data_IF_431275282902
#
_entry.id   IF_431275282902
#
_cell.length_a   1.000
_cell.length_b   1.000
_cell.length_c   1.000
_cell.angle_alpha   90.00
_cell.angle_beta   90.00
_cell.angle_gamma   90.00
#
_symmetry.space_group_name_H-M   'P 1'
#
loop_
_entity.id
_entity.type
_entity.pdbx_description
1 polymer ?
#
# COMPACT_ATOMS: atom_id res chain seq x y z
N UNK A 1 -17.90 -13.09 -4.31
CA UNK A 1 -18.66 -12.45 -3.36
C UNK A 1 -17.56 -11.37 -2.82
N UNK A 2 -17.90 -10.01 -2.67
CA UNK A 2 -17.39 -9.52 -2.11
C UNK A 2 -16.60 -9.92 -0.30
N UNK A 3 -15.35 -9.68 -0.10
CA UNK A 3 -14.86 -9.79 1.15
C UNK A 3 -15.23 -9.29 2.22
N UNK A 4 -16.88 -9.35 3.03
CA UNK A 4 -17.26 -8.78 4.14
C UNK A 4 -17.26 -9.71 5.27
N UNK A 5 -16.88 -8.81 6.55
CA UNK A 5 -16.78 -9.27 7.79
C UNK A 5 -18.18 -8.76 8.25
N UNK A 6 -18.68 -9.43 9.31
CA UNK A 6 -19.98 -9.18 10.00
C UNK A 6 -19.56 -8.32 11.29
N UNK A 7 -18.18 -7.92 11.82
CA UNK A 7 -18.26 -7.03 13.21
C UNK A 7 -16.61 -6.25 13.05
N UNK A 8 -16.69 -6.28 11.51
CA UNK A 8 -15.43 -5.58 11.16
C UNK A 8 -15.55 -4.70 9.65
N UNK A 9 -15.24 -3.24 9.32
CA UNK A 9 -14.27 -3.13 8.42
C UNK A 9 -13.10 -3.68 7.97
N UNK A 10 -13.00 -3.54 6.39
CA UNK A 10 -11.70 -4.27 5.74
C UNK A 10 -11.60 -3.17 4.36
N UNK A 11 -10.51 -2.95 4.58
CA UNK A 11 -10.15 -1.98 3.56
C UNK A 11 -8.60 -2.09 2.80
N UNK A 12 -7.76 -1.40 2.94
CA UNK A 12 -6.25 -1.34 2.22
C UNK A 12 -5.99 -3.21 2.12
N UNK A 13 -5.83 -3.61 0.86
CA UNK A 13 -5.42 -5.27 0.68
C UNK A 13 -4.41 -5.22 -0.52
N UNK A 14 -3.53 -6.50 0.09
CA UNK A 14 -2.64 -6.76 -0.73
C UNK A 14 -2.87 -8.33 -0.90
N UNK A 15 -2.95 -8.52 -2.21
CA UNK A 15 -2.96 -10.13 -2.83
C UNK A 15 -1.47 -10.89 -2.74
N UNK A 16 -1.18 -12.39 -2.48
CA UNK A 16 -0.21 -12.90 -2.59
C UNK A 16 -0.58 -14.13 -2.98
N UNK A 17 0.06 -14.54 -4.11
CA UNK A 17 -0.37 -15.80 -5.04
C UNK A 17 1.10 -16.92 -4.63
N UNK A 18 0.64 -17.91 -3.62
CA UNK A 18 1.34 -19.13 -3.20
C UNK A 18 1.94 -20.03 -4.35
N UNK A 19 2.98 -20.77 -4.52
CA UNK A 19 3.39 -21.50 -5.43
C UNK A 19 2.35 -22.85 -5.42
N UNK A 20 1.30 -23.29 -4.71
CA UNK A 20 0.05 -24.10 -4.65
C UNK A 20 -0.80 -23.73 -5.75
N UNK A 21 -0.67 -21.83 -5.83
CA UNK A 21 -1.51 -21.77 -6.55
C UNK A 21 -3.25 -20.82 -5.92
N UNK A 22 -2.96 -21.07 -4.54
CA UNK A 22 -4.05 -20.59 -3.41
C UNK A 22 -3.54 -18.91 -3.51
N UNK A 23 -4.35 -18.09 -3.70
CA UNK A 23 -4.79 -16.52 -3.24
C UNK A 23 -4.61 -15.91 -1.94
N UNK A 24 -3.64 -15.41 -1.29
CA UNK A 24 -3.73 -14.62 0.04
C UNK A 24 -3.88 -13.62 -0.43
N UNK A 25 -5.25 -13.15 0.77
CA UNK A 25 -5.31 -11.74 1.05
C UNK A 25 -5.36 -11.42 2.37
N UNK A 26 -4.19 -10.40 2.20
CA UNK A 26 -3.85 -9.37 3.37
C UNK A 26 -4.51 -8.15 3.73
N UNK A 27 -5.19 -7.89 4.70
CA UNK A 27 -6.00 -6.57 4.11
C UNK A 27 -6.04 -5.76 6.53
N UNK A 28 -6.43 -4.45 5.74
CA UNK A 28 -6.54 -3.38 7.19
C UNK A 28 -7.80 -4.09 7.12
N UNK A 29 -8.11 -4.14 9.37
CA UNK A 29 -9.39 -4.18 9.42
C UNK A 29 -9.47 -3.63 10.98
N UNK A 30 -10.34 -2.60 11.30
CA UNK A 30 -11.11 -2.64 12.47
C UNK A 30 -12.54 -3.00 12.90
N UNK A 31 -12.82 -2.91 14.20
CA UNK A 31 -13.96 -3.40 14.52
C UNK A 31 -15.19 -2.11 14.17
N UNK A 32 -16.75 -2.72 13.65
CA UNK A 32 -17.62 -1.49 13.19
C UNK A 32 -18.17 -1.60 14.61
N UNK A 33 -17.87 -1.35 16.03
CA UNK A 33 -18.18 -1.28 16.98
C UNK A 33 -17.46 0.08 17.37
N UNK A 34 -16.68 0.87 17.19
CA UNK A 34 -16.29 2.17 16.76
C UNK A 34 -17.11 3.14 16.66
N UNK A 35 -17.62 3.99 17.17
CA UNK A 35 -17.94 5.14 17.16
C UNK A 35 -18.05 5.81 15.47
N UNK A 36 -16.86 5.69 14.75
CA UNK A 36 -16.92 6.40 13.61
C UNK A 36 -15.83 5.44 13.03
N UNK A 37 -16.46 5.39 11.44
CA UNK A 37 -15.58 4.65 10.84
C UNK A 37 -14.24 5.58 10.64
N UNK A 38 -13.78 6.45 10.32
CA UNK A 38 -12.13 7.47 10.64
C UNK A 38 -11.55 6.79 11.55
N UNK A 39 -12.31 6.65 12.77
CA UNK A 39 -11.43 5.89 13.94
C UNK A 39 -10.67 4.72 13.74
N UNK A 40 -10.98 3.94 12.06
CA UNK A 40 -10.13 2.53 11.65
C UNK A 40 -8.73 2.89 11.25
N UNK A 41 -8.32 4.08 10.97
CA UNK A 41 -6.47 4.47 10.65
C UNK A 41 -6.49 4.35 12.25
N UNK A 42 -6.76 4.01 13.23
CA UNK A 42 -5.80 4.28 14.82
C UNK A 42 -6.19 3.26 15.36
N UNK A 43 -7.09 2.44 15.12
CA UNK A 43 -7.29 0.87 15.49
C UNK A 43 -7.16 -0.08 14.62
N UNK A 44 -6.18 0.20 13.47
CA UNK A 44 -6.10 -1.60 12.46
C UNK A 44 -5.64 -2.47 13.29
N UNK A 45 -5.74 -3.29 12.51
CA UNK A 45 -4.99 -5.21 12.62
C UNK A 45 -4.74 -5.04 10.88
N UNK A 46 -3.80 -6.22 10.85
CA UNK A 46 -3.72 -6.79 9.50
C UNK A 46 -4.24 -8.36 10.08
N UNK A 47 -5.54 -8.75 8.71
CA UNK A 47 -6.15 -9.45 8.49
C UNK A 47 -5.18 -10.47 7.72
N UNK A 48 -6.10 -11.89 7.42
CA UNK A 48 -5.82 -12.79 6.71
C UNK A 48 -6.93 -13.84 5.91
N UNK A 49 -7.13 -13.73 5.10
CA UNK A 49 -8.21 -15.00 4.14
C UNK A 49 -6.80 -15.42 3.18
N UNK A 50 -8.24 -16.69 2.48
CA UNK A 50 -7.72 -17.36 1.63
C UNK A 50 -8.71 -17.38 0.37
N UNK A 51 -8.20 -17.59 -1.03
CA UNK A 51 -9.07 -17.72 -1.98
C UNK A 51 -8.18 -18.58 -2.85
N UNK A 52 -8.98 -19.69 -3.96
CA UNK A 52 -8.34 -20.03 -5.48
C UNK A 52 -9.22 -19.31 -6.49
N UNK A 53 -10.30 -18.53 -6.29
CA UNK A 53 -10.80 -17.32 -7.66
C UNK A 53 -10.75 -15.94 -7.11
N UNK A 54 -10.28 -15.40 -6.13
CA UNK A 54 -10.24 -14.34 -5.66
C UNK A 54 -11.42 -13.53 -5.31
N UNK A 55 -12.80 -14.46 -5.35
CA UNK A 55 -13.95 -14.83 -5.09
C UNK A 55 -15.21 -14.72 -4.01
N UNK A 56 -14.04 -16.16 -3.61
CA UNK A 56 -14.86 -16.63 -2.68
C UNK A 56 -13.78 -16.85 -1.48
N UNK A 57 -14.06 -16.57 -0.17
CA UNK A 57 -12.98 -16.55 0.20
C UNK A 57 -13.25 -16.99 2.15
N UNK A 58 -12.03 -17.59 2.25
CA UNK A 58 -12.21 -18.11 3.75
C UNK A 58 -10.99 -17.16 4.68
N UNK A 59 -11.98 -16.59 6.18
CA UNK A 59 -10.70 -16.18 6.68
C UNK A 59 -10.03 -16.46 7.49
N UNK A 60 -8.70 -16.49 7.44
CA UNK A 60 -7.85 -17.36 8.38
C UNK A 60 -7.68 -16.05 10.00
N UNK A 61 -6.84 -16.99 10.41
CA UNK A 61 -6.31 -16.06 11.78
C UNK A 61 -5.59 -14.76 11.07
N UNK A 62 -5.73 -13.91 12.35
CA UNK A 62 -5.34 -12.15 12.14
C UNK A 62 -3.45 -12.50 12.13
N UNK A 63 -3.12 -11.87 11.50
CA UNK A 63 -1.13 -11.61 11.44
C UNK A 63 -0.71 -11.07 12.66
N UNK A 64 -1.09 -9.37 12.02
CA UNK A 64 -0.32 -8.78 13.69
C UNK A 64 -1.05 -7.78 14.03
N UNK A 65 -1.43 -7.09 15.08
CA UNK A 65 -1.95 -6.14 16.04
C UNK A 65 -1.13 -5.30 16.00
N UNK A 66 -1.11 -3.85 16.56
CA UNK A 66 -0.24 -2.98 17.22
C UNK A 66 0.46 -3.01 17.88
N UNK A 67 1.59 -2.78 18.50
CA UNK A 67 2.24 -4.02 19.38
C UNK A 67 1.82 -2.84 20.81
N UNK A 68 1.32 -4.55 21.97
CA UNK A 68 0.56 -4.39 22.84
C UNK A 68 1.44 -3.63 23.79
N UNK A 69 2.98 -3.38 23.61
CA UNK A 69 3.93 -2.86 24.55
C UNK A 69 4.72 -1.97 23.80
N UNK A 70 5.42 -0.91 24.36
CA UNK A 70 5.62 0.58 23.83
C UNK A 70 6.98 -0.03 22.35
N UNK A 71 6.66 0.10 21.34
CA UNK A 71 7.72 -0.24 19.67
C UNK A 71 7.70 1.29 18.87
N UNK A 72 7.86 0.23 17.90
CA UNK A 72 8.11 1.62 16.66
C UNK A 72 6.52 1.42 16.33
N UNK A 73 6.44 0.33 16.33
CA UNK A 73 4.61 0.30 15.91
C UNK A 73 3.45 -0.43 16.38
N UNK A 74 4.00 0.27 17.73
CA UNK A 74 3.20 0.50 18.95
C UNK A 74 1.69 1.24 19.01
N UNK A 75 1.76 2.27 18.03
CA UNK A 75 0.31 2.81 17.32
C UNK A 75 -0.46 1.81 16.37
N UNK A 76 -0.14 1.99 15.30
CA UNK A 76 -0.58 1.44 14.25
C UNK A 76 0.15 0.44 13.72
N UNK A 77 -0.19 -0.47 12.40
CA UNK A 77 -0.03 -1.56 11.43
C UNK A 77 -0.84 -1.55 10.72
N UNK A 78 0.14 -0.47 9.62
CA UNK A 78 -0.92 -0.54 8.19
C UNK A 78 -0.23 -0.80 7.37
N UNK A 79 -0.74 -0.75 5.76
CA UNK A 79 -0.29 -1.48 4.27
C UNK A 79 1.02 -2.04 4.20
N UNK A 80 0.67 -3.46 3.81
CA UNK A 80 2.20 -3.67 2.66
C UNK A 80 2.40 -4.67 1.82
N UNK A 81 3.06 -5.16 1.62
CA UNK A 81 3.15 -6.22 0.69
C UNK A 81 3.68 -7.79 1.30
N UNK A 82 3.68 -8.87 0.55
CA UNK A 82 3.99 -9.92 1.00
C UNK A 82 5.07 -9.92 0.08
N UNK A 83 5.93 -10.29 0.24
CA UNK A 83 7.45 -11.89 -0.84
C UNK A 83 7.56 -12.98 -0.21
N UNK A 84 8.13 -13.83 -0.99
CA UNK A 84 8.99 -15.28 -0.22
C UNK A 84 10.22 -14.93 -0.39
N UNK A 85 11.16 -14.89 0.49
CA UNK A 85 12.57 -14.59 0.36
C UNK A 85 13.24 -15.59 -0.51
N UNK A 86 14.65 -15.77 -0.34
CA UNK A 86 15.56 -16.82 -1.24
C UNK A 86 15.53 -17.91 -0.44
N UNK A 87 15.25 -17.82 0.49
CA UNK A 87 14.98 -19.36 2.10
C UNK A 87 13.94 -20.15 2.22
N UNK A 88 12.91 -19.52 1.04
CA UNK A 88 11.57 -19.58 1.08
C UNK A 88 10.73 -19.55 2.44
N UNK A 89 11.12 -19.13 2.93
CA UNK A 89 10.49 -17.96 3.89
C UNK A 89 9.03 -16.78 3.79
N UNK A 90 8.60 -16.42 4.24
CA UNK A 90 7.46 -15.08 3.81
C UNK A 90 7.73 -14.02 4.40
N UNK A 91 7.98 -12.59 4.18
CA UNK A 91 7.96 -11.70 4.64
C UNK A 91 6.95 -10.78 4.21
N UNK A 92 6.22 -10.10 4.79
CA UNK A 92 5.06 -9.30 5.23
C UNK A 92 6.33 -7.80 5.27
N UNK A 93 6.29 -7.04 4.40
CA UNK A 93 6.55 -5.51 5.30
C UNK A 93 5.73 -4.89 5.38
N UNK A 94 5.37 -4.14 6.55
CA UNK A 94 4.41 -3.10 6.77
C UNK A 94 4.72 -2.07 7.36
N UNK A 95 3.87 -0.88 7.56
CA UNK A 95 3.62 0.78 7.86
C UNK A 95 3.69 0.39 9.39
N UNK A 96 4.31 0.46 10.27
CA UNK A 96 4.20 0.73 11.51
C UNK A 96 4.46 2.95 12.13
N UNK A 97 3.58 3.04 13.33
CA UNK A 97 3.73 3.82 13.70
C UNK A 97 3.83 3.83 15.15
N UNK A 98 4.01 4.86 15.82
CA UNK A 98 4.59 4.72 17.51
C UNK A 98 3.24 5.40 18.35
N UNK A 99 3.26 5.56 19.30
CA UNK A 99 2.34 6.84 20.26
C UNK A 99 3.24 7.58 21.04
N UNK A 100 4.77 7.23 21.12
CA UNK A 100 5.61 8.01 21.34
C UNK A 100 5.91 9.46 19.88
N UNK A 101 5.41 9.18 19.20
CA UNK A 101 5.32 10.44 18.37
C UNK A 101 4.09 10.78 17.69
N UNK A 102 3.33 10.14 18.10
CA UNK A 102 1.71 11.02 18.34
C UNK A 102 1.24 10.05 17.24
N UNK A 103 1.80 9.08 16.40
CA UNK A 103 1.45 7.69 15.13
C UNK A 103 1.93 9.32 13.92
N UNK A 104 2.79 9.69 14.06
CA UNK A 104 2.69 11.00 13.11
C UNK A 104 4.33 10.93 11.85
N UNK A 105 4.83 9.67 12.48
CA UNK A 105 5.76 9.55 11.99
C UNK A 105 5.99 7.92 11.10
N UNK A 106 6.21 7.61 9.99
CA UNK A 106 5.68 6.74 9.08
C UNK A 106 7.22 6.05 9.01
N UNK A 107 7.09 4.40 9.15
CA UNK A 107 8.13 3.67 9.22
C UNK A 107 7.90 2.24 8.66
N UNK A 108 8.25 1.57 8.57
CA UNK A 108 8.65 -0.19 7.50
C UNK A 108 9.48 -0.75 8.48
N UNK A 109 8.54 -2.05 8.51
CA UNK A 109 9.49 -2.94 9.21
C UNK A 109 8.64 -4.13 8.68
N UNK A 110 8.61 -5.55 9.23
CA UNK A 110 8.63 -6.76 8.61
C UNK A 110 8.20 -7.81 9.95
N UNK A 111 7.54 -8.45 9.25
CA UNK A 111 6.45 -9.71 10.41
C UNK A 111 7.34 -11.20 9.19
N UNK A 112 7.74 -12.30 9.70
CA UNK A 112 8.49 -13.76 8.75
C UNK A 112 6.97 -14.18 9.70
N UNK A 113 6.82 -15.36 8.12
CA UNK A 113 6.14 -16.93 8.54
C UNK A 113 6.84 -17.61 7.97
N UNK A 114 6.44 -19.22 7.93
CA UNK A 114 6.60 -20.25 7.81
C UNK A 114 5.77 -21.12 6.54
N UNK A 115 4.48 -20.39 6.84
CA UNK A 115 3.74 -21.11 6.09
C UNK A 115 2.52 -19.85 5.87
N UNK A 116 2.79 -18.81 5.71
CA UNK A 116 2.04 -17.71 5.70
C UNK A 116 0.65 -17.55 6.31
N UNK A 117 0.92 -18.14 7.83
CA UNK A 117 -0.50 -18.35 8.68
C UNK A 117 -0.58 -17.91 9.98
N UNK A 118 0.91 -18.25 10.43
CA UNK A 118 1.47 -18.28 11.53
C UNK A 118 2.72 -16.65 11.42
N UNK A 119 2.40 -15.89 11.93
CA UNK A 119 3.72 -14.29 11.81
C UNK A 119 4.25 -14.09 12.52
N UNK A 120 5.35 -13.58 12.66
CA UNK A 120 6.24 -13.39 13.87
C UNK A 120 6.92 -11.86 13.46
N UNK A 121 7.40 -11.28 14.56
CA UNK A 121 7.28 -9.57 14.18
C UNK A 121 9.31 -9.90 14.12
N UNK A 122 9.83 -9.42 12.99
CA UNK A 122 11.07 -9.34 12.63
C UNK A 122 12.06 -8.10 13.50
N UNK A 123 12.56 -8.67 14.38
CA UNK A 123 13.52 -7.66 15.59
C UNK A 123 12.89 -6.84 15.87
N UNK A 124 13.30 -6.01 16.97
CA UNK A 124 12.33 -4.51 17.88
C UNK A 124 12.63 -3.42 17.20
N UNK A 125 13.01 -3.32 16.19
CA UNK A 125 12.82 -2.23 15.28
C UNK A 125 12.57 -1.77 13.76
N UNK A 126 12.12 -0.40 13.09
CA UNK A 126 11.99 -0.87 12.24
C UNK A 126 13.16 -0.92 11.26
N UNK A 127 13.03 -1.37 9.93
CA UNK A 127 13.68 -1.47 8.57
C UNK A 127 14.59 -0.17 8.03
N UNK A 128 13.37 0.97 7.53
CA UNK A 128 13.71 1.64 6.99
C UNK A 128 12.18 3.21 7.01
N UNK A 129 13.08 4.08 6.95
CA UNK A 129 12.70 5.45 7.35
C UNK A 129 12.63 6.47 6.17
N UNK A 130 11.99 8.13 6.03
CA UNK A 130 12.51 8.82 5.32
C UNK A 130 13.55 8.98 5.46
N UNK A 131 14.52 9.58 4.63
CA UNK A 131 15.88 9.89 4.35
C UNK A 131 15.38 11.25 4.00
N UNK A 132 15.89 12.46 5.22
CA UNK A 132 15.81 14.00 4.96
C UNK A 132 16.88 14.32 3.37
N UNK A 133 17.67 14.02 2.97
CA UNK A 133 18.40 14.17 1.89
C UNK A 133 17.43 14.20 0.40
N UNK A 134 16.32 13.13 0.88
CA UNK A 134 15.33 13.24 -0.69
C UNK A 134 13.76 13.28 -0.22
N UNK A 135 13.77 12.70 1.12
CA UNK A 135 12.25 12.93 1.39
C UNK A 135 11.87 13.68 2.41
N UNK A 136 10.34 14.13 2.62
CA UNK A 136 10.02 15.14 3.74
C UNK A 136 9.73 14.39 4.97
N UNK A 137 10.38 15.47 6.00
CA UNK A 137 10.00 14.74 7.30
C UNK A 137 8.78 15.89 7.85
N UNK A 138 8.37 15.16 9.36
CA UNK A 138 7.43 15.54 9.93
C UNK A 138 7.57 17.10 10.41
N UNK A 139 6.83 17.94 9.59
CA UNK A 139 6.26 19.66 9.92
C UNK A 139 4.41 19.64 9.34
N UNK A 140 3.96 19.94 11.06
CA UNK A 140 2.62 19.72 11.09
C UNK A 140 2.04 21.12 10.35
N UNK A 141 3.24 21.95 10.35
CA UNK A 141 2.78 23.52 9.39
C UNK A 141 2.54 23.53 8.00
N UNK A 142 3.30 22.11 7.23
CA UNK A 142 3.24 21.82 5.85
C UNK A 142 2.42 20.61 5.40
N UNK A 143 2.20 19.58 6.72
CA UNK A 143 1.66 18.53 5.65
C UNK A 143 1.27 17.73 7.80
N UNK A 144 0.22 17.02 7.26
CA UNK A 144 -0.82 16.17 8.27
C UNK A 144 0.14 15.00 9.06
N UNK A 145 1.17 14.35 7.94
CA UNK A 145 2.09 13.31 8.63
C UNK A 145 3.26 13.40 8.06
N UNK A 146 4.33 12.45 8.36
CA UNK A 146 5.76 12.08 7.53
C UNK A 146 5.13 10.79 6.78
N UNK A 147 4.65 11.60 5.86
CA UNK A 147 4.63 10.48 4.41
C UNK A 147 5.72 8.72 4.48
N UNK A 148 6.13 8.03 4.92
CA UNK A 148 6.43 7.12 4.39
C UNK A 148 6.01 5.51 4.76
N UNK A 149 5.31 5.24 3.81
CA UNK A 149 4.78 3.62 3.73
C UNK A 149 4.25 2.98 2.98
N UNK A 150 3.11 2.18 2.99
CA UNK A 150 3.04 1.31 1.96
C UNK A 150 3.79 0.42 1.04
N UNK A 151 4.95 -0.42 1.51
CA UNK A 151 5.88 -1.02 1.06
C UNK A 151 5.30 -1.94 0.05
N UNK A 152 5.49 -1.68 -1.19
CA UNK A 152 5.67 -2.82 -2.40
C UNK A 152 7.60 -3.56 -2.41
N UNK A 153 7.28 -4.37 -1.91
CA UNK A 153 8.76 -5.14 -2.34
C UNK A 153 8.63 -5.92 -3.20
N UNK A 154 9.91 -6.11 -4.46
CA UNK A 154 9.63 -6.92 -5.41
C UNK A 154 10.98 -6.98 -5.91
N UNK A 155 11.28 -8.50 -6.51
CA UNK A 155 12.70 -9.16 -6.71
C UNK A 155 13.22 -7.64 -8.06
N UNK A 156 14.77 -7.52 -7.87
CA UNK A 156 15.17 -6.55 -9.45
C UNK A 156 14.78 -7.63 -10.32
N UNK A 157 14.79 -7.43 -11.55
CA UNK A 157 14.32 -8.47 -12.46
C UNK A 157 16.12 -8.32 -12.88
N UNK A 158 16.99 -7.91 -12.68
CA UNK A 158 18.53 -8.25 -13.20
C UNK A 158 19.50 -9.11 -11.86
N UNK A 159 18.21 -9.85 -10.79
CA UNK A 159 18.99 -10.38 -9.58
C UNK A 159 19.84 -9.80 -9.23
N UNK A 160 19.67 -8.35 -9.15
CA UNK A 160 21.20 -7.52 -8.09
C UNK A 160 20.17 -7.01 -6.83
N UNK A 161 18.87 -8.13 -6.23
CA UNK A 161 18.89 -8.40 -4.80
C UNK A 161 17.52 -7.65 -5.21
N UNK A 162 16.62 -6.49 -4.37
CA UNK A 162 15.40 -6.00 -4.07
C UNK A 162 14.90 -4.68 -4.22
N UNK A 163 13.88 -4.12 -4.48
CA UNK A 163 13.21 -3.01 -4.84
C UNK A 163 12.02 -2.41 -3.73
N UNK A 164 11.53 -1.75 -3.60
CA UNK A 164 10.93 -1.45 -1.74
C UNK A 164 10.12 0.02 -3.12
N UNK A 165 9.30 -0.32 -3.36
CA UNK A 165 8.30 1.15 -3.66
C UNK A 165 7.83 1.86 -2.58
N UNK A 166 7.93 2.88 -2.15
CA UNK A 166 7.06 3.65 -0.79
C UNK A 166 6.23 4.55 -1.36
N UNK A 167 4.91 5.10 -0.44
CA UNK A 167 4.28 6.27 -0.49
C UNK A 167 5.40 7.52 0.14
N UNK A 168 5.67 8.53 -0.92
CA UNK A 168 6.73 9.32 0.10
C UNK A 168 6.34 10.70 -0.29
N UNK A 169 6.77 11.60 0.11
CA UNK A 169 7.25 13.15 -0.47
C UNK A 169 8.24 13.75 -0.31
N UNK A 170 8.45 14.85 -1.39
CA UNK A 170 9.75 15.29 -1.33
C UNK A 170 10.01 16.72 -0.41
N UNK A 171 11.19 17.00 0.26
CA UNK A 171 10.66 18.13 1.07
C UNK A 171 11.26 19.30 0.36
N UNK A 172 10.33 19.47 -0.86
CA UNK A 172 10.53 21.06 -1.68
C UNK A 172 9.37 20.83 -2.28
N UNK A 173 8.87 22.52 -3.16
CA UNK A 173 8.21 22.56 -3.98
C UNK A 173 6.21 22.98 -3.27
N UNK A 174 5.49 23.07 -3.67
CA UNK A 174 4.16 23.09 -3.20
C UNK A 174 3.60 22.05 -2.40
N UNK A 175 2.87 21.86 -1.26
CA UNK A 175 2.81 20.88 -0.50
C UNK A 175 2.06 20.11 -1.18
N UNK A 176 1.13 20.74 -1.79
CA UNK A 176 0.29 19.47 -1.85
C UNK A 176 0.14 18.68 -3.56
N UNK A 177 1.79 19.40 -4.13
CA UNK A 177 2.69 18.40 -5.16
C UNK A 177 3.28 17.47 -4.68
N UNK A 178 3.50 17.42 -3.16
CA UNK A 178 4.66 16.68 -3.27
C UNK A 178 4.89 15.36 -3.10
N UNK A 179 3.70 14.80 -3.36
CA UNK A 179 3.73 12.93 -3.62
C UNK A 179 4.35 12.98 -4.80
N UNK A 180 5.40 11.38 -4.07
CA UNK A 180 6.25 10.89 -5.22
C UNK A 180 6.17 9.22 -4.74
N UNK A 181 6.62 8.46 -5.44
CA UNK A 181 7.07 6.94 -5.61
C UNK A 181 8.18 7.19 -4.73
N UNK A 182 8.59 6.66 -3.52
CA UNK A 182 9.61 6.99 -3.16
C UNK A 182 10.51 5.27 -3.03
N UNK A 183 11.67 5.08 -3.01
CA UNK A 183 12.79 4.00 -2.76
C UNK A 183 13.29 3.59 -2.29
N UNK A 184 13.52 2.48 -1.97
CA UNK A 184 14.67 1.62 -1.47
C UNK A 184 14.95 0.46 -2.34
N UNK A 185 16.59 0.37 -1.92
CA UNK A 185 16.82 -1.13 -2.30
C UNK A 185 17.82 -1.67 -1.44
N UNK A 186 17.74 -3.52 -1.71
CA UNK A 186 17.86 -4.63 -0.39
C UNK A 186 18.78 -5.75 -1.14
N UNK A 187 20.29 -6.03 -0.63
CA UNK A 187 20.67 -7.06 -1.55
C UNK A 187 20.06 -8.70 -0.57
N UNK A 188 19.56 -8.03 0.54
CA UNK A 188 19.20 -9.48 1.09
C UNK A 188 17.64 -9.27 1.92
N UNK A 189 17.18 -8.39 1.63
CA UNK A 189 15.36 -7.94 2.33
C UNK A 189 15.67 -7.82 3.74
N UNK A 190 17.22 -8.16 4.57
CA UNK A 190 17.53 -7.76 5.43
C UNK A 190 17.50 -6.02 5.73
N UNK A 191 18.68 -5.66 4.73
CA UNK A 191 19.46 -4.53 5.06
C UNK A 191 19.01 -3.29 3.87
N UNK A 192 18.41 -2.47 4.18
CA UNK A 192 17.47 -1.28 3.25
C UNK A 192 18.58 -0.36 2.89
N UNK A 193 18.94 0.08 1.97
CA UNK A 193 19.36 1.67 1.10
C UNK A 193 17.99 2.13 0.98
N UNK A 194 18.50 3.31 1.52
CA UNK A 194 17.39 4.17 0.33
C UNK A 194 17.27 5.13 -0.33
N UNK A 195 16.78 5.70 -1.25
CA UNK A 195 16.95 5.76 -2.39
C UNK A 195 16.62 7.16 -2.95
N UNK A 196 16.89 7.67 -4.40
CA UNK A 196 16.44 8.70 -4.20
C UNK A 196 15.08 8.31 -5.10
N UNK A 197 13.69 9.28 -4.76
CA UNK A 197 12.30 8.93 -5.57
C UNK A 197 12.74 8.57 -7.37
N UNK A 198 11.64 7.48 -7.42
CA UNK A 198 11.89 7.21 -8.69
C UNK A 198 10.77 8.01 -9.71
N UNK A 199 9.45 8.97 -9.11
CA UNK A 199 8.66 9.65 -9.48
C UNK A 199 9.03 11.23 -9.78
N UNK A 200 8.55 12.40 -10.11
CA UNK A 200 8.73 13.58 -9.86
C UNK A 200 7.81 13.65 -9.34
N UNK A 201 7.32 15.01 -8.67
CA UNK A 201 6.46 15.63 -8.45
C UNK A 201 4.85 15.92 -9.60
N UNK A 202 3.61 15.54 -9.27
CA UNK A 202 3.05 15.79 -10.65
C UNK A 202 1.44 15.97 -10.47
N UNK A 203 1.32 16.75 -8.84
CA UNK A 203 -0.09 17.49 -8.75
C UNK A 203 -0.84 16.57 -8.05
N UNK A 204 0.46 15.50 -7.13
CA UNK A 204 -0.59 14.81 -6.04
C UNK A 204 0.32 15.15 -4.71
N UNK A 205 -0.48 15.21 -3.76
CA UNK A 205 0.00 15.60 -2.49
C UNK A 205 0.64 13.82 -1.54
N UNK A 206 -0.20 12.84 -1.93
CA UNK A 206 0.57 11.49 -1.96
C UNK A 206 0.00 11.11 -2.62
N UNK A 207 0.71 9.88 -2.89
CA UNK A 207 0.47 8.90 -3.98
C UNK A 207 0.59 7.13 -3.22
N UNK A 208 -0.39 6.72 -2.83
CA UNK A 208 -0.95 5.79 -1.92
C UNK A 208 -0.90 4.66 -2.25
N UNK A 209 -0.31 3.38 -1.33
CA UNK A 209 -0.62 1.88 -1.91
C UNK A 209 0.04 1.49 -3.89
N UNK A 210 1.51 1.61 -3.60
CA UNK A 210 1.99 1.46 -4.70
C UNK A 210 1.80 0.24 -5.26
N UNK A 211 2.15 -0.10 -6.62
CA UNK A 211 1.84 -1.30 -6.79
C UNK A 211 3.02 -1.22 -8.33
N UNK A 212 3.95 -1.65 -8.51
CA UNK A 212 4.72 -2.43 -9.70
C UNK A 212 4.28 -3.36 -10.42
N UNK A 213 3.69 -3.42 -11.73
CA UNK A 213 2.72 -4.42 -12.56
C UNK A 213 3.70 -4.31 -13.40
N UNK A 214 3.23 -5.50 -14.38
CA UNK A 214 3.35 -5.60 -15.91
C UNK A 214 2.16 -5.81 -16.62
N UNK A 215 1.21 -4.87 -17.36
CA UNK A 215 0.41 -5.36 -17.79
C UNK A 215 0.32 -5.33 -19.03
N UNK A 216 0.39 -6.59 -19.90
CA UNK A 216 0.37 -7.11 -21.67
C UNK A 216 1.97 -6.94 -21.70
N UNK A 217 2.89 -6.97 -21.40
CA UNK A 217 4.36 -5.74 -21.33
C UNK A 217 4.71 -5.11 -20.80
N UNK A 218 3.57 -4.26 -20.40
CA UNK A 218 3.87 -2.60 -20.89
C UNK A 218 4.03 -2.34 -18.90
N UNK A 219 5.52 -1.96 -18.42
CA UNK A 219 5.75 -1.17 -16.87
C UNK A 219 4.79 -0.57 -16.80
N UNK A 220 3.98 -1.02 -15.33
CA UNK A 220 3.08 -0.09 -15.15
C UNK A 220 2.72 -0.02 -13.58
N UNK A 221 2.71 1.05 -13.41
CA UNK A 221 2.98 1.41 -11.46
C UNK A 221 1.10 1.83 -10.88
N UNK A 222 0.62 1.27 -10.42
CA UNK A 222 -0.83 2.13 -10.12
C UNK A 222 -0.39 2.59 -8.33
N UNK A 223 -1.14 3.45 -7.95
CA UNK A 223 -1.88 3.66 -6.72
C UNK A 223 -2.97 4.51 -6.98
N UNK A 224 -3.37 5.25 -5.05
CA UNK A 224 -4.58 5.59 -4.62
C UNK A 224 -4.25 6.98 -4.08
N UNK A 225 -4.94 7.90 -4.50
CA UNK A 225 -4.79 9.50 -4.09
C UNK A 225 -6.27 9.85 -3.81
N UNK A 226 -6.30 9.91 -2.10
CA UNK A 226 -7.65 10.71 -1.92
C UNK A 226 -8.04 12.41 -2.29
N UNK A 227 -9.79 12.32 -2.28
CA UNK A 227 -10.45 13.33 -2.80
C UNK A 227 -9.36 14.67 -2.10
N UNK A 228 -9.19 15.94 -2.55
CA UNK A 228 -8.86 17.42 -2.18
C UNK A 228 -7.42 16.94 -1.32
N UNK A 229 -6.44 15.89 -1.63
CA UNK A 229 -4.82 15.78 -1.83
C UNK A 229 -4.70 15.82 -3.23
N UNK A 230 -5.05 16.78 -4.45
CA UNK A 230 -4.35 17.46 -5.04
C UNK A 230 -3.77 18.67 -5.47
N UNK A 231 -3.04 18.86 -6.04
CA UNK A 231 -2.63 20.63 -6.59
C UNK A 231 -3.48 21.12 -7.30
N UNK A 232 -3.79 22.18 -7.25
CA UNK A 232 -5.52 22.88 -8.43
C UNK A 232 -4.50 23.12 -9.67
N UNK A 233 -3.45 23.77 -9.79
CA UNK A 233 -2.44 23.73 -10.85
C UNK A 233 -2.36 22.48 -11.86
N UNK A 234 -2.68 21.46 -11.26
CA UNK A 234 -2.48 20.10 -11.96
C UNK A 234 -4.01 19.82 -11.73
N UNK A 235 -4.67 19.37 -11.33
CA UNK A 235 -5.97 18.80 -11.23
C UNK A 235 -7.54 19.87 -11.20
N UNK A 236 -8.36 19.70 -11.72
CA UNK A 236 -9.50 20.02 -11.29
C UNK A 236 -9.79 19.74 -9.50
N UNK A 237 -10.56 21.25 -8.42
CA UNK A 237 -10.80 20.68 -6.97
C UNK A 237 -11.72 19.73 -6.99
N UNK A 238 -12.30 19.63 -8.00
CA UNK A 238 -13.98 18.44 -8.02
C UNK A 238 -12.63 17.37 -8.55
N UNK A 239 -11.43 17.56 -8.56
CA UNK A 239 -11.20 15.65 -8.92
C UNK A 239 -11.78 14.67 -7.53
N UNK A 240 -12.03 13.55 -7.36
CA UNK A 240 -12.44 12.28 -6.92
C UNK A 240 -11.31 12.03 -6.21
N UNK A 241 -11.53 11.12 -5.23
CA UNK A 241 -10.61 10.52 -5.11
C UNK A 241 -10.51 9.30 -6.01
N UNK A 242 -9.26 8.34 -6.24
CA UNK A 242 -9.58 6.65 -6.58
C UNK A 242 -8.36 6.54 -7.10
N UNK A 243 -8.44 5.48 -7.69
CA UNK A 243 -7.11 4.48 -8.41
C UNK A 243 -6.51 4.89 -9.76
N UNK A 244 -5.66 5.37 -9.63
CA UNK A 244 -4.26 5.70 -11.10
C UNK A 244 -3.31 4.89 -11.26
N UNK A 245 -2.85 4.64 -12.68
CA UNK A 245 -1.74 4.22 -12.83
C UNK A 245 -1.31 5.24 -13.94
N UNK A 246 0.24 4.87 -14.18
CA UNK A 246 0.91 5.24 -15.11
C UNK A 246 1.26 4.33 -15.86
N UNK A 247 2.47 4.45 -16.95
CA UNK A 247 2.67 3.73 -17.72
C UNK A 247 3.99 3.95 -18.05
N UNK A 248 5.29 3.21 -18.23
CA UNK A 248 6.47 3.43 -19.02
C UNK A 248 7.25 2.23 -20.01
N UNK A 249 8.20 2.82 -20.88
CA UNK A 249 8.68 1.77 -21.55
C UNK A 249 9.91 1.70 -21.16
N UNK A 250 11.05 1.98 -19.95
CA UNK A 250 12.07 1.60 -19.40
C UNK A 250 12.55 0.71 -18.19
N UNK A 251 11.12 0.32 -17.44
CA UNK A 251 11.00 -0.64 -16.46
C UNK A 251 10.56 -0.24 -15.28
N UNK A 252 10.37 -1.41 -14.03
CA UNK A 252 10.41 -0.97 -12.75
C UNK A 252 10.86 0.33 -11.97
N UNK A 253 11.80 0.49 -12.42
CA UNK A 253 12.31 1.48 -11.41
C UNK A 253 12.16 3.17 -12.62
N UNK A 254 11.44 2.90 -13.58
CA UNK A 254 11.06 4.39 -14.00
C UNK A 254 11.78 4.86 -15.35
N UNK A 255 11.89 6.24 -15.29
CA UNK A 255 11.25 7.01 -14.36
C UNK A 255 9.68 7.37 -15.21
N UNK A 256 9.03 7.65 -13.47
CA UNK A 256 7.81 7.25 -13.32
C UNK A 256 7.29 8.94 -13.41
N UNK A 257 6.18 8.90 -14.59
CA UNK A 257 5.88 10.15 -14.81
C UNK A 257 4.21 10.80 -14.21
N UNK A 258 4.52 11.32 -12.78
CA UNK A 258 2.70 11.35 -12.36
C UNK A 258 1.90 12.23 -13.27
N UNK A 259 2.27 13.32 -14.51
CA UNK A 259 1.19 14.21 -14.84
C UNK A 259 1.07 13.25 -15.66
N UNK A 260 1.04 12.15 -15.96
CA UNK A 260 1.13 11.30 -16.98
C UNK A 260 -0.44 10.74 -16.94
N UNK A 261 -0.35 10.13 -15.47
CA UNK A 261 -1.50 9.20 -14.64
C UNK A 261 -2.78 9.40 -14.77
N UNK A 262 -3.61 8.10 -15.70
CA UNK A 262 -4.58 8.20 -15.73
C UNK A 262 -5.72 7.57 -14.63
N UNK A 263 -6.73 8.62 -14.23
CA UNK A 263 -7.96 7.06 -13.64
C UNK A 263 -8.17 6.26 -13.69
N UNK A 264 -8.64 4.98 -12.84
CA UNK A 264 -9.26 3.85 -13.31
C UNK A 264 -10.67 4.53 -13.02
N UNK A 265 -11.88 3.91 -14.09
CA UNK A 265 -13.12 4.49 -14.09
C UNK A 265 -13.95 3.18 -13.09
N UNK A 266 -13.87 3.89 -11.68
CA UNK A 266 -15.10 3.42 -11.09
C UNK A 266 -14.82 3.97 -9.65
N UNK A 267 -16.10 4.49 -8.85
CA UNK A 267 -16.33 5.78 -8.18
C UNK A 267 -16.33 5.62 -6.38
N UNK A 268 -16.06 4.10 -6.14
CA UNK A 268 -16.21 3.85 -4.86
C UNK A 268 -14.75 2.93 -4.62
N UNK A 269 -14.20 2.57 -5.47
CA UNK A 269 -12.36 2.01 -5.55
C UNK A 269 -11.35 2.38 -5.36
N UNK A 270 -10.94 2.15 -3.89
CA UNK A 270 -9.96 2.44 -3.53
C UNK A 270 -8.70 1.78 -2.60
N UNK A 271 -7.13 2.12 -2.59
CA UNK A 271 -6.20 1.15 -1.96
C UNK A 271 -6.38 -0.09 -2.84
N UNK A 272 -6.37 -0.19 -4.50
CA UNK A 272 -6.83 -0.95 -5.06
C UNK A 272 -5.21 -1.57 -5.74
N UNK A 273 -4.86 -2.55 -6.30
CA UNK A 273 -3.98 -3.38 -6.76
C UNK A 273 -4.53 -4.12 -7.96
N UNK A 274 -3.59 -4.33 -9.13
CA UNK A 274 -3.62 -5.28 -9.69
C UNK A 274 -3.89 -6.87 -9.75
N UNK A 275 -4.44 -7.55 -10.20
CA UNK A 275 -3.70 -8.90 -10.45
C UNK A 275 -4.21 -9.42 -11.34
N UNK A 276 -3.60 -10.64 -11.60
CA UNK A 276 -4.60 -11.83 -12.79
C UNK A 276 -5.50 -12.49 -12.28
N UNK A 277 -6.24 -13.02 -12.68
CA UNK A 277 -7.79 -13.81 -12.48
C UNK A 277 -7.31 -15.23 -13.17
N UNK A 278 -8.24 -16.46 -12.82
CA UNK A 278 -7.89 -17.49 -13.59
C UNK A 278 -7.71 -18.08 -14.57
N UNK A 279 -8.40 -16.67 -15.27
CA UNK A 279 -8.26 -16.65 -16.82
C UNK A 279 -7.00 -16.40 -17.75
N UNK A 280 -6.41 -15.56 -16.56
CA UNK A 280 -5.24 -14.59 -16.70
C UNK A 280 -4.93 -13.45 -17.38
N UNK A 281 -5.94 -13.15 -16.96
CA UNK A 281 -6.91 -11.58 -17.09
C UNK A 281 -6.60 -10.72 -16.19
N UNK A 282 -5.75 -9.43 -16.57
CA UNK A 282 -5.83 -8.50 -15.57
C UNK A 282 -7.07 -7.77 -15.05
N UNK A 283 -7.06 -7.84 -13.71
CA UNK A 283 -8.41 -7.27 -13.13
C UNK A 283 -7.85 -6.24 -12.16
N UNK A 284 -8.58 -5.32 -11.01
CA UNK A 284 -8.54 -4.65 -10.03
C UNK A 284 -8.88 -5.29 -8.78
N UNK A 285 -8.43 -5.32 -7.84
CA UNK A 285 -8.86 -6.00 -6.84
C UNK A 285 -8.30 -4.89 -5.11
N UNK A 286 -9.64 -4.08 -4.93
CA UNK A 286 -9.54 -3.10 -4.03
C UNK A 286 -10.67 -3.10 -2.85
N UNK A 287 -10.93 -2.24 -2.11
CA UNK A 287 -12.08 -1.78 -1.39
C UNK A 287 -12.93 -0.61 -2.09
N UNK A 288 -14.56 -1.09 -1.60
CA UNK A 288 -15.23 0.18 -1.59
C UNK A 288 -15.12 1.06 -0.89
N UNK A 289 -15.06 2.27 -1.20
CA UNK A 289 -14.74 3.33 0.13
C UNK A 289 -16.16 4.09 0.31
N UNK A 290 -16.74 4.72 -0.20
CA UNK A 290 -17.48 5.44 -0.08
C UNK A 290 -18.73 5.31 -0.74
N UNK A 291 -20.00 5.02 -0.82
CA UNK A 291 -21.01 4.82 -1.16
C UNK A 291 -21.91 5.64 -0.77
N UNK A 292 -22.77 6.69 -1.49
CA UNK A 292 -23.78 7.54 -1.32
C UNK A 292 -23.42 8.35 -0.05
N UNK A 293 -22.42 8.55 0.07
CA UNK A 293 -21.74 9.59 0.99
C UNK A 293 -21.11 8.53 2.82
N UNK A 294 -21.70 7.36 2.88
CA UNK A 294 -21.11 6.19 3.87
C UNK A 294 -20.14 5.69 3.37
N UNK A 295 -19.21 5.32 4.29
CA UNK A 295 -17.97 4.49 4.36
C UNK A 295 -18.48 2.83 4.34
N UNK A 296 -18.47 1.80 3.11
CA UNK A 296 -18.79 0.71 3.00
C UNK A 296 -17.70 -0.28 4.09
N UNK A 297 -16.43 -0.11 3.63
CA UNK A 297 -15.17 -0.91 4.16
C UNK A 297 -15.39 -2.25 4.03
N UNK A 298 -15.56 -3.33 2.76
CA UNK A 298 -15.53 -4.46 2.23
C UNK A 298 -14.71 -4.19 0.97
N UNK A 299 -14.09 -5.19 0.58
CA UNK A 299 -13.23 -5.57 -0.21
C UNK A 299 -13.92 -6.04 -1.65
N UNK A 300 -14.04 -5.60 -2.66
CA UNK A 300 -14.90 -6.08 -3.90
C UNK A 300 -14.52 -7.32 -4.74
N UNK A 301 -15.38 -7.78 -4.99
CA UNK A 301 -14.73 -8.88 -6.42
C UNK A 301 -13.43 -8.52 -7.04
N UNK A 302 -13.17 -8.94 -7.63
CA UNK A 302 -12.07 -8.29 -9.16
C UNK A 302 -12.91 -7.56 -10.10
N UNK A 303 -12.39 -6.13 -10.47
CA UNK A 303 -13.12 -5.76 -11.64
C UNK A 303 -12.41 -5.55 -12.83
N UNK A 304 -13.38 -5.00 -13.94
CA UNK A 304 -12.49 -4.83 -14.73
C UNK A 304 -11.46 -3.81 -15.08
N UNK A 305 -10.25 -3.94 -15.37
CA UNK A 305 -9.20 -2.47 -15.58
C UNK A 305 -9.71 -1.67 -16.29
N UNK A 306 -10.75 -0.42 -16.76
CA UNK A 306 -11.21 0.34 -17.57
C UNK A 306 -10.46 2.14 -16.73
N UNK A 307 -9.57 2.74 -17.70
CA UNK A 307 -9.55 4.00 -17.56
C UNK A 307 -10.29 4.62 -17.98
N UNK A 308 -10.57 6.08 -17.57
CA UNK A 308 -10.89 7.26 -18.10
C UNK A 308 -10.15 8.01 -19.35
#
# INVERSE_FOLDING_TARGET
>A
MTLRLADKWVWDSWPFTDGQGSHHLFYLQADRSLPHPDQRHWNPSIGHAVSTDYRTWTVLPDVIAPSETPSWDDCTTWTGSVVQGPTGRYHLFYTGTTKAEDGMVQRIGRADSDDLVHWERFGDTFLVEADPRWYERYDAAIWHDEAFRDPWVFEDPAGEGWHMLVTARVPHGESFSRGVIGHAWSPDLDTWEVRPPLSAPGGFGQMEVPQYVEIDGVPSLVFCSGAGFYDPAFKPADTPAGVWIMQNDSGPLGPWDATRARRVSHDSLYAARVIRDADGVFRILGFSDTVDGEFVGEILDPVELVFD
#
